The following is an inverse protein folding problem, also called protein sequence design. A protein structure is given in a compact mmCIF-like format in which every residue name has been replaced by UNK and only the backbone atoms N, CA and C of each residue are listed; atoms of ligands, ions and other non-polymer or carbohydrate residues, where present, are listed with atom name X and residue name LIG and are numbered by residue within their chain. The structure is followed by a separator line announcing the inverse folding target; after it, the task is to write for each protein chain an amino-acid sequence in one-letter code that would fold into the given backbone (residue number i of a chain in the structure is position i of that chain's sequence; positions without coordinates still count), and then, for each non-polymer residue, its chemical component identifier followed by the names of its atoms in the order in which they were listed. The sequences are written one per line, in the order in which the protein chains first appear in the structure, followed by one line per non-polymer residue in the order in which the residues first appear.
data_IF_108501542739
#
_entry.id   IF_108501542739
#
_cell.length_a   1.000
_cell.length_b   1.000
_cell.length_c   1.000
_cell.angle_alpha   90.00
_cell.angle_beta   90.00
_cell.angle_gamma   90.00
#
_symmetry.space_group_name_H-M   'P 1'
#
loop_
_entity.id
_entity.type
_entity.pdbx_description
1 polymer ?
#
# COMPACT_ATOMS: atom_id res chain seq x y z
N UNK A 1 88.24 12.94 -22.81
CA UNK A 1 88.49 13.90 -22.14
C UNK A 1 88.35 14.64 -21.33
N UNK A 2 88.78 14.53 -19.46
CA UNK A 2 88.33 13.80 -18.97
C UNK A 2 87.82 13.96 -17.82
N UNK A 3 87.41 12.75 -17.22
CA UNK A 3 87.35 12.62 -15.95
C UNK A 3 86.67 13.51 -14.71
N UNK A 4 86.19 13.03 -13.71
CA UNK A 4 86.55 12.91 -12.26
C UNK A 4 85.38 12.15 -11.25
N UNK A 5 85.29 11.33 -10.96
CA UNK A 5 85.36 10.98 -9.48
C UNK A 5 84.18 10.92 -8.84
N UNK A 6 84.06 9.98 -7.92
CA UNK A 6 83.19 9.31 -6.84
C UNK A 6 82.99 9.95 -5.65
N UNK A 7 82.38 10.26 -4.58
CA UNK A 7 81.64 10.53 -3.58
C UNK A 7 80.72 9.65 -3.15
N UNK A 8 80.97 8.09 -2.30
CA UNK A 8 80.21 7.52 -1.68
C UNK A 8 79.99 8.39 -0.31
N UNK A 9 78.66 8.76 -0.12
CA UNK A 9 78.21 8.82 1.08
C UNK A 9 76.34 7.74 1.39
N UNK A 10 77.25 7.62 2.83
CA UNK A 10 76.25 6.65 2.97
C UNK A 10 75.79 7.25 4.42
N UNK A 11 74.12 7.22 3.68
CA UNK A 11 73.05 7.88 4.97
C UNK A 11 71.94 6.82 5.33
N UNK A 12 72.53 5.90 6.05
CA UNK A 12 71.60 5.26 6.96
C UNK A 12 69.97 5.88 7.54
N UNK A 13 68.95 5.48 6.86
CA UNK A 13 67.75 5.56 6.77
C UNK A 13 66.79 5.02 7.62
N UNK A 14 66.32 5.26 9.13
CA UNK A 14 65.88 4.75 10.18
C UNK A 14 64.62 4.13 9.33
N UNK A 15 64.55 2.93 8.88
CA UNK A 15 63.11 2.43 9.35
C UNK A 15 62.20 2.68 10.16
N UNK A 16 60.95 3.55 10.01
CA UNK A 16 59.89 3.40 11.10
C UNK A 16 58.69 2.70 11.02
N UNK A 17 58.37 1.65 11.81
CA UNK A 17 57.51 0.83 11.56
C UNK A 17 56.34 1.09 12.14
N UNK A 18 55.68 2.01 10.79
CA UNK A 18 54.21 2.53 11.42
C UNK A 18 52.88 1.14 11.08
N UNK A 19 52.58 0.87 12.85
CA UNK A 19 51.57 0.36 13.01
C UNK A 19 50.42 0.70 12.51
N UNK A 20 50.08 0.00 11.65
CA UNK A 20 48.59 -0.02 10.53
C UNK A 20 47.67 -0.06 11.62
N UNK A 21 46.74 0.80 12.17
CA UNK A 21 45.61 0.94 12.93
C UNK A 21 44.49 0.50 11.94
N UNK A 22 44.21 -0.85 11.65
CA UNK A 22 43.01 -1.17 11.42
C UNK A 22 41.61 -1.00 11.78
N UNK A 23 41.39 0.54 11.18
CA UNK A 23 39.78 0.90 11.12
C UNK A 23 39.12 -0.28 10.99
N UNK A 24 38.78 -0.93 11.64
CA UNK A 24 37.75 -2.27 11.85
C UNK A 24 36.39 -1.12 11.22
N UNK A 25 35.82 -1.21 9.69
CA UNK A 25 34.80 -0.53 9.12
C UNK A 25 33.50 -1.60 10.11
N UNK A 26 32.79 -0.82 11.19
CA UNK A 26 31.78 -1.82 11.44
C UNK A 26 30.58 -1.42 10.58
N UNK A 27 30.67 -2.22 10.09
CA UNK A 27 29.08 -2.42 8.66
C UNK A 27 27.97 -2.46 9.67
N UNK A 28 27.68 -1.33 9.90
CA UNK A 28 25.92 -1.41 10.63
C UNK A 28 24.93 -1.87 8.98
N UNK A 29 24.73 -3.39 9.93
CA UNK A 29 23.69 -4.09 8.90
C UNK A 29 22.26 -3.56 9.57
N UNK A 30 21.95 -2.73 8.30
CA UNK A 30 20.25 -2.10 8.89
C UNK A 30 19.80 -3.19 8.76
N UNK A 31 19.23 -3.59 9.90
CA UNK A 31 18.32 -4.66 9.75
C UNK A 31 17.07 -4.05 8.89
N UNK A 32 17.15 -5.20 7.97
CA UNK A 32 15.68 -4.73 6.90
C UNK A 32 14.15 -5.00 7.68
N UNK A 33 13.61 -3.90 7.82
CA UNK A 33 12.65 -4.80 9.13
C UNK A 33 11.88 -4.88 8.18
N UNK A 34 11.23 -6.00 8.18
CA UNK A 34 10.51 -6.88 7.40
C UNK A 34 9.33 -5.56 6.87
N UNK A 35 8.88 -5.20 5.67
CA UNK A 35 7.40 -4.83 5.52
C UNK A 35 6.53 -5.71 5.62
N UNK A 36 5.63 -5.65 7.09
CA UNK A 36 5.05 -6.23 7.58
C UNK A 36 3.73 -5.64 6.42
N UNK A 37 3.26 -7.28 5.45
CA UNK A 37 1.92 -7.15 5.00
C UNK A 37 1.13 -6.61 5.92
N UNK A 38 0.78 -5.34 6.06
CA UNK A 38 -0.21 -5.17 6.76
C UNK A 38 -1.61 -5.76 6.00
N UNK A 39 -2.04 -6.81 6.46
CA UNK A 39 -3.02 -7.65 6.44
C UNK A 39 -4.05 -6.60 7.00
N UNK A 40 -5.24 -6.16 6.05
CA UNK A 40 -6.29 -4.78 6.42
C UNK A 40 -7.43 -5.58 7.41
N UNK A 41 -7.70 -4.89 8.48
CA UNK A 41 -8.88 -5.42 9.39
C UNK A 41 -9.77 -5.99 8.79
N UNK A 42 -10.54 -6.94 9.17
CA UNK A 42 -10.97 -7.70 8.76
C UNK A 42 -12.64 -7.10 9.59
N UNK A 43 -12.40 -6.83 10.81
CA UNK A 43 -13.57 -6.87 11.85
C UNK A 43 -14.21 -5.00 11.21
N UNK A 44 -13.18 -4.83 10.92
CA UNK A 44 -13.27 -2.85 10.46
C UNK A 44 -14.01 -3.08 8.95
N UNK A 45 -13.64 -3.97 7.86
CA UNK A 45 -14.19 -3.83 6.91
C UNK A 45 -15.79 -4.62 6.93
N UNK A 46 -16.20 -5.57 7.67
CA UNK A 46 -17.27 -6.42 8.01
C UNK A 46 -18.12 -5.16 8.40
N UNK A 47 -17.52 -4.43 9.86
CA UNK A 47 -18.95 -3.47 10.59
C UNK A 47 -18.73 -1.93 9.65
N UNK A 48 -17.75 -1.47 8.63
CA UNK A 48 -18.03 -0.40 8.02
C UNK A 48 -17.95 -0.12 6.86
N UNK A 49 -17.00 -1.48 6.66
CA UNK A 49 -16.98 -0.81 4.98
C UNK A 49 -17.68 -1.63 4.08
N UNK A 50 -18.27 -2.86 4.84
CA UNK A 50 -19.17 -3.76 4.18
C UNK A 50 -20.31 -3.22 3.58
N UNK A 51 -21.06 -2.45 4.89
CA UNK A 51 -22.31 -2.15 4.83
C UNK A 51 -22.75 -1.28 3.41
N UNK A 52 -21.41 -0.37 3.14
CA UNK A 52 -21.06 0.99 2.15
C UNK A 52 -21.84 0.05 0.98
N UNK A 53 -21.53 -1.23 0.13
CA UNK A 53 -21.55 -1.59 -0.61
C UNK A 53 -23.32 -1.96 -0.67
N UNK A 54 -24.36 -2.35 0.55
CA UNK A 54 -25.41 -2.24 0.60
C UNK A 54 -26.30 -0.38 0.48
N UNK A 55 -25.62 0.25 0.65
CA UNK A 55 -26.21 1.89 0.61
C UNK A 55 -27.39 2.14 -0.65
N UNK A 56 -28.01 1.97 -0.28
CA UNK A 56 -28.73 3.27 -1.84
C UNK A 56 -28.10 4.80 -1.57
N UNK A 57 -27.78 5.36 -2.14
CA UNK A 57 -27.38 7.02 -2.68
C UNK A 57 -28.75 7.33 -3.42
N UNK A 58 -28.79 8.53 -4.02
CA UNK A 58 -29.48 8.89 -4.72
C UNK A 58 -28.92 9.44 -6.23
N UNK A 59 -29.44 9.01 -6.95
CA UNK A 59 -29.08 8.49 -8.52
C UNK A 59 -28.35 6.99 -8.81
N UNK A 60 -28.15 6.16 -7.64
CA UNK A 60 -27.04 5.33 -8.27
C UNK A 60 -27.86 4.31 -7.94
N UNK A 61 -27.33 3.00 -8.37
CA UNK A 61 -27.64 1.81 -7.97
C UNK A 61 -26.65 1.30 -6.58
N UNK A 62 -27.25 0.70 -6.16
CA UNK A 62 -26.42 -0.38 -4.95
C UNK A 62 -25.01 -0.60 -5.79
N UNK A 63 -23.98 -0.71 -5.07
CA UNK A 63 -22.45 -1.46 -5.39
C UNK A 63 -23.01 -2.73 -5.75
N UNK A 64 -23.72 -3.60 -4.74
CA UNK A 64 -23.80 -4.78 -4.89
C UNK A 64 -24.68 -5.12 -6.26
N UNK A 65 -25.63 -4.35 -6.48
CA UNK A 65 -26.98 -4.65 -8.14
C UNK A 65 -25.69 -4.78 -9.45
N UNK A 66 -24.70 -4.13 -9.13
CA UNK A 66 -23.41 -4.35 -10.28
C UNK A 66 -22.16 -5.10 -9.62
N UNK A 67 -22.19 -5.63 -8.68
CA UNK A 67 -20.99 -6.23 -8.28
C UNK A 67 -21.43 -7.58 -7.38
N UNK A 68 -22.24 -7.83 -7.78
CA UNK A 68 -22.57 -9.52 -8.06
C UNK A 68 -22.49 -10.31 -8.47
N UNK A 69 -22.08 -9.88 -9.87
CA UNK A 69 -22.01 -11.00 -10.95
C UNK A 69 -20.99 -10.28 -11.72
N UNK A 70 -20.58 -10.75 -12.95
CA UNK A 70 -19.54 -9.96 -14.40
C UNK A 70 -18.31 -8.88 -13.94
N UNK A 71 -18.26 -8.60 -12.70
CA UNK A 71 -17.32 -7.31 -12.43
C UNK A 71 -15.67 -8.28 -11.78
N UNK A 72 -14.76 -7.13 -11.87
CA UNK A 72 -13.29 -7.76 -11.06
C UNK A 72 -13.81 -7.58 -9.38
N UNK A 73 -14.19 -7.16 -8.65
CA UNK A 73 -14.70 -7.19 -7.88
C UNK A 73 -16.35 -7.53 -7.33
N UNK A 74 -16.26 -9.11 -6.95
CA UNK A 74 -17.42 -9.81 -7.17
C UNK A 74 -17.99 -10.15 -5.29
N UNK A 75 -18.80 -9.54 -5.36
CA UNK A 75 -19.54 -9.78 -3.77
C UNK A 75 -20.50 -10.95 -3.98
N UNK A 76 -20.92 -11.68 -2.70
CA UNK A 76 -21.71 -12.06 -2.62
C UNK A 76 -23.08 -11.90 -2.81
N UNK A 77 -24.15 -12.49 -3.66
CA UNK A 77 -25.67 -11.74 -3.81
C UNK A 77 -25.78 -12.08 -2.85
N UNK A 78 -27.26 -11.20 -2.32
CA UNK A 78 -27.75 -11.01 -1.07
C UNK A 78 -29.48 -12.01 -1.61
N UNK A 79 -29.45 -13.24 -1.14
CA UNK A 79 -31.15 -13.71 -1.18
C UNK A 79 -32.18 -12.58 -1.04
N UNK A 80 -33.36 -12.53 -1.19
CA UNK A 80 -34.71 -12.33 -1.10
C UNK A 80 -34.47 -11.99 0.46
N UNK A 81 -35.39 -10.90 0.83
CA UNK A 81 -35.54 -11.05 2.25
C UNK A 81 -34.49 -10.24 3.10
N UNK A 82 -32.85 -10.80 2.87
CA UNK A 82 -31.95 -10.42 3.17
C UNK A 82 -31.20 -8.90 3.33
N UNK A 83 -30.49 -8.40 4.49
CA UNK A 83 -30.21 -6.90 4.30
C UNK A 83 -28.81 -7.06 4.83
N UNK A 84 -28.44 -8.05 5.34
CA UNK A 84 -27.15 -8.93 5.38
C UNK A 84 -26.16 -9.71 5.17
N UNK A 85 -24.97 -9.79 4.90
CA UNK A 85 -24.10 -11.03 4.62
C UNK A 85 -24.15 -11.89 5.72
N UNK A 86 -23.99 -12.98 5.82
CA UNK A 86 -23.70 -13.81 7.26
C UNK A 86 -22.14 -14.21 7.18
N UNK A 87 -21.07 -14.39 8.10
CA UNK A 87 -20.17 -14.50 8.36
C UNK A 87 -19.17 -15.12 7.20
N UNK A 88 -19.51 -15.86 6.67
CA UNK A 88 -18.63 -16.75 5.43
C UNK A 88 -18.62 -16.18 4.33
N UNK A 89 -19.94 -15.28 3.89
CA UNK A 89 -20.24 -14.60 2.98
C UNK A 89 -19.15 -13.21 3.24
N UNK A 90 -19.06 -12.62 4.24
CA UNK A 90 -18.42 -11.89 4.32
C UNK A 90 -17.13 -11.52 4.35
N UNK A 91 -16.12 -13.26 4.76
CA UNK A 91 -15.33 -13.30 4.57
C UNK A 91 -15.18 -13.34 2.63
N UNK A 92 -15.59 -13.97 2.66
CA UNK A 92 -15.93 -14.29 0.76
C UNK A 92 -15.66 -12.57 0.02
N UNK A 93 -16.32 -11.76 0.56
CA UNK A 93 -16.09 -10.16 0.50
C UNK A 93 -15.41 -9.63 0.90
N UNK A 94 -14.58 -10.06 1.86
CA UNK A 94 -13.13 -9.54 1.91
C UNK A 94 -12.22 -9.84 0.98
N UNK A 95 -12.57 -11.19 0.59
CA UNK A 95 -11.35 -11.49 0.13
C UNK A 95 -11.32 -11.11 -1.61
N UNK A 96 -12.45 -11.09 -2.09
CA UNK A 96 -13.20 -10.32 -3.20
C UNK A 96 -12.61 -8.73 -3.08
N UNK A 97 -12.69 -8.71 -2.14
CA UNK A 97 -12.19 -6.92 -1.80
C UNK A 97 -10.70 -6.67 -2.05
N UNK A 98 -10.17 -7.51 -1.32
CA UNK A 98 -8.51 -7.29 -1.37
C UNK A 98 -8.12 -7.26 -2.46
N UNK A 99 -8.91 -7.89 -3.71
CA UNK A 99 -8.08 -8.16 -5.06
C UNK A 99 -8.37 -6.87 -6.42
N UNK A 100 -8.61 -6.04 -5.33
CA UNK A 100 -9.06 -4.63 -6.12
C UNK A 100 -8.55 -3.04 -5.22
N UNK A 101 -7.64 -4.06 -3.86
CA UNK A 101 -7.22 -2.94 -3.29
C UNK A 101 -5.22 -2.97 -3.07
N UNK A 102 -4.99 -1.99 -2.61
CA UNK A 102 -3.67 -1.85 -2.75
C UNK A 102 -3.11 -0.81 -0.90
N UNK A 103 -2.80 -1.91 -0.05
CA UNK A 103 -2.83 -1.69 1.11
C UNK A 103 -1.85 -0.58 1.15
N UNK A 104 -2.56 0.33 2.19
CA UNK A 104 -1.64 1.61 2.20
C UNK A 104 -1.50 3.06 1.55
N UNK A 105 -1.97 2.39 0.05
CA UNK A 105 -1.94 3.32 -1.27
C UNK A 105 -2.99 3.55 -1.62
N UNK A 106 -3.32 5.10 -1.48
CA UNK A 106 -4.66 6.17 -2.08
C UNK A 106 -5.39 5.74 -3.65
N UNK A 107 -4.08 4.88 -4.12
CA UNK A 107 -4.52 4.43 -5.57
C UNK A 107 -5.23 3.25 -5.73
N UNK A 108 -5.80 2.81 -4.66
CA UNK A 108 -6.77 1.76 -4.99
C UNK A 108 -7.93 1.54 -5.39
N UNK A 109 -7.73 0.63 -6.42
CA UNK A 109 -9.35 1.00 -6.93
C UNK A 109 -10.63 1.05 -6.42
N UNK A 110 -10.85 0.12 -5.29
CA UNK A 110 -11.58 0.75 -4.28
C UNK A 110 -12.05 2.09 -3.51
N UNK A 111 -11.29 2.76 -4.06
CA UNK A 111 -11.03 4.22 -3.74
C UNK A 111 -11.51 5.10 -5.15
N UNK A 112 -10.49 4.59 -6.18
CA UNK A 112 -10.39 5.77 -7.07
C UNK A 112 -11.63 5.34 -8.25
N UNK A 113 -11.92 3.94 -8.21
CA UNK A 113 -13.00 3.88 -9.49
C UNK A 113 -14.27 4.14 -9.45
N UNK A 114 -14.77 4.50 -8.02
CA UNK A 114 -16.18 5.17 -7.86
C UNK A 114 -16.38 6.27 -7.46
N UNK A 115 -15.08 6.97 -7.60
CA UNK A 115 -14.40 8.59 -7.10
C UNK A 115 -14.77 9.56 -8.55
N UNK A 116 -15.55 10.41 -8.34
CA UNK A 116 -15.27 11.49 -9.34
C UNK A 116 -14.20 11.77 -9.91
N UNK A 117 -13.99 12.27 -11.19
CA UNK A 117 -12.40 12.26 -11.75
C UNK A 117 -11.67 13.55 -11.31
N UNK A 118 -12.56 14.61 -11.17
CA UNK A 118 -12.29 15.78 -10.19
C UNK A 118 -12.10 15.91 -9.04
N UNK A 119 -12.08 14.97 -8.34
CA UNK A 119 -11.57 14.69 -7.19
C UNK A 119 -10.75 13.76 -6.81
N UNK A 120 -9.92 13.53 -8.37
CA UNK A 120 -8.83 12.47 -8.28
C UNK A 120 -9.15 10.63 -8.34
N UNK A 121 -10.49 10.77 -9.16
CA UNK A 121 -11.24 9.29 -9.56
C UNK A 121 -10.29 9.03 -11.06
N UNK A 122 -10.66 7.66 -11.08
CA UNK A 122 -10.58 7.02 -12.70
C UNK A 122 -11.54 8.14 -13.79
N UNK A 123 -11.08 8.18 -14.82
CA UNK A 123 -11.74 8.67 -15.59
C UNK A 123 -13.30 7.77 -15.88
N UNK A 124 -13.56 6.31 -16.06
CA UNK A 124 -14.83 5.32 -15.90
C UNK A 124 -15.18 4.91 -14.99
N UNK A 125 -16.18 4.79 -14.50
CA UNK A 125 -16.76 3.72 -13.65
C UNK A 125 -18.20 3.17 -14.44
N UNK A 126 -18.93 2.48 -14.77
CA UNK A 126 -20.18 1.99 -15.54
C UNK A 126 -20.96 2.43 -14.76
N UNK A 127 -20.91 2.08 -13.27
CA UNK A 127 -22.20 2.31 -12.14
C UNK A 127 -22.18 4.01 -12.25
N UNK A 128 -21.45 5.04 -12.38
CA UNK A 128 -21.61 5.94 -12.59
C UNK A 128 -20.28 6.31 -11.22
N UNK A 129 -20.26 7.92 -11.06
CA UNK A 129 -19.71 8.14 -9.53
C UNK A 129 -19.95 8.56 -8.51
N UNK A 130 -19.77 7.39 -7.56
CA UNK A 130 -21.07 7.36 -6.23
C UNK A 130 -20.29 8.57 -5.47
N UNK A 131 -18.82 9.11 -5.09
CA UNK A 131 -18.73 10.37 -4.31
C UNK A 131 -18.04 11.22 -5.14
N UNK A 132 -18.47 12.60 -5.28
CA UNK A 132 -18.19 14.13 -5.70
C UNK A 132 -16.76 14.21 -5.25
N UNK A 133 -16.62 13.89 -3.85
CA UNK A 133 -15.47 14.58 -3.04
C UNK A 133 -14.87 13.28 -2.26
N UNK A 134 -13.72 13.40 -2.05
CA UNK A 134 -12.82 12.82 -0.94
C UNK A 134 -13.47 13.07 0.33
N UNK A 135 -14.17 14.09 0.60
CA UNK A 135 -14.88 14.67 2.22
C UNK A 135 -15.99 13.82 2.42
N UNK A 136 -16.21 13.11 1.21
CA UNK A 136 -17.37 11.73 1.43
C UNK A 136 -17.06 10.95 2.56
N UNK A 137 -18.17 10.76 3.31
CA UNK A 137 -18.06 10.22 4.88
C UNK A 137 -17.91 8.89 4.51
N UNK A 138 -18.17 7.55 3.68
CA UNK A 138 -18.51 6.64 3.60
C UNK A 138 -17.13 6.72 2.51
N UNK A 139 -16.57 7.78 1.55
CA UNK A 139 -14.85 7.45 1.01
C UNK A 139 -13.95 7.42 2.02
N UNK A 140 -14.16 8.62 3.09
CA UNK A 140 -12.91 8.64 4.29
C UNK A 140 -13.12 6.78 5.26
N UNK A 141 -14.31 6.98 5.45
CA UNK A 141 -14.11 5.28 5.89
C UNK A 141 -13.29 4.49 5.05
N UNK A 142 -13.70 4.05 3.45
CA UNK A 142 -13.02 3.41 2.76
C UNK A 142 -11.45 3.53 2.82
N UNK A 143 -11.09 5.02 2.64
CA UNK A 143 -9.79 5.58 2.86
C UNK A 143 -8.96 4.86 4.13
N UNK A 144 -9.51 5.19 5.09
CA UNK A 144 -9.28 4.67 6.89
C UNK A 144 -8.88 3.63 6.24
N UNK A 145 -9.62 2.39 5.81
CA UNK A 145 -9.56 0.98 6.18
C UNK A 145 -8.27 0.17 5.25
N UNK A 146 -8.01 1.07 3.79
CA UNK A 146 -7.36 1.20 2.67
C UNK A 146 -5.73 1.02 3.40
N UNK A 147 -5.72 2.21 3.96
CA UNK A 147 -4.35 2.83 5.02
C UNK A 147 -4.15 2.54 6.12
N UNK A 148 -4.94 1.07 6.51
CA UNK A 148 -4.51 0.44 7.57
C UNK A 148 -4.24 1.07 8.95
N UNK A 149 -4.95 2.29 8.98
CA UNK A 149 -5.46 3.20 10.08
C UNK A 149 -6.14 2.55 10.73
N UNK A 150 -5.90 2.44 12.37
CA UNK A 150 -6.01 1.61 13.38
C UNK A 150 -7.09 2.95 13.71
N UNK A 151 -8.16 3.17 14.28
CA UNK A 151 -8.66 3.76 15.25
C UNK A 151 -8.67 3.85 16.82
#
# INVERSE_FOLDING_TARGET
MPNWLAVLLALATAWRIGTASTMSAATAQQAAVPASSSTLDYEFFKMRVQPIFLTKRPGHARCISCHSSGTPLRLQPLPPGRTVWNEEESHKNYDAVLRVVVPGSLKSRLLVHPLAEEAGGDFYHSGGKHWSSQNDAEWQTLKTWVMGSQQ
#
